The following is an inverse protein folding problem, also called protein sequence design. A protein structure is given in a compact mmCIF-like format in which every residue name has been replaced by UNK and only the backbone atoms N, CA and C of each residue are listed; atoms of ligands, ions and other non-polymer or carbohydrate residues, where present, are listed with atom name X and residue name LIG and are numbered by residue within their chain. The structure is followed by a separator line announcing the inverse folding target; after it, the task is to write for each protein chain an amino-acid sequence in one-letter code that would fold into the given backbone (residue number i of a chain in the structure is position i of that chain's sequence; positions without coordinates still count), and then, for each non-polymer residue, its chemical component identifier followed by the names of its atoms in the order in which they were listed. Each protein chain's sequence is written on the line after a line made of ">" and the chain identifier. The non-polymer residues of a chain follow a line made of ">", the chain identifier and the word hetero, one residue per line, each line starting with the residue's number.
data_IF_156577861254
#
_entry.id   IF_156577861254
#
_cell.length_a   1.000
_cell.length_b   1.000
_cell.length_c   1.000
_cell.angle_alpha   90.00
_cell.angle_beta   90.00
_cell.angle_gamma   90.00
#
_symmetry.space_group_name_H-M   'P 1'
#
loop_
_entity.id
_entity.type
_entity.pdbx_description
1 polymer ?
#
# COMPACT_ATOMS: atom_id res chain seq x y z
N UNK A 1 -0.66 -1.19 -15.94
CA UNK A 1 -0.65 -2.39 -14.86
C UNK A 1 0.44 -1.92 -14.13
N UNK A 2 0.27 -1.87 -12.20
CA UNK A 2 1.38 -1.34 -11.28
C UNK A 2 1.34 -3.11 -10.91
N UNK A 3 3.16 -2.01 -10.51
CA UNK A 3 4.17 -3.63 -9.84
C UNK A 3 3.56 -4.31 -8.41
N UNK A 4 3.71 -5.25 -7.99
CA UNK A 4 3.45 -6.04 -6.69
C UNK A 4 3.64 -5.03 -5.67
N UNK A 5 3.00 -4.50 -4.82
CA UNK A 5 3.42 -4.24 -3.60
C UNK A 5 4.23 -5.08 -2.59
N UNK A 6 5.40 -5.11 -2.41
CA UNK A 6 5.92 -5.76 -1.54
C UNK A 6 5.46 -5.69 0.13
N UNK A 7 5.63 -6.92 1.03
CA UNK A 7 4.97 -6.81 2.15
C UNK A 7 5.73 -5.70 3.31
N UNK A 8 4.86 -5.00 3.75
CA UNK A 8 5.75 -3.68 4.80
C UNK A 8 5.84 -4.68 6.24
N UNK A 9 6.89 -4.26 6.49
CA UNK A 9 7.50 -4.61 7.95
C UNK A 9 6.72 -3.95 8.80
N UNK A 10 6.02 -4.58 9.78
CA UNK A 10 5.72 -4.40 11.34
C UNK A 10 3.59 -3.92 10.56
N UNK A 11 3.60 -4.61 9.58
CA UNK A 11 1.96 -4.08 8.96
C UNK A 11 1.64 -5.11 7.93
N UNK A 12 0.38 -5.47 7.60
CA UNK A 12 -0.36 -6.16 6.33
C UNK A 12 -0.48 -4.84 5.31
N UNK A 13 -0.64 -5.56 4.14
CA UNK A 13 -1.32 -4.65 2.68
C UNK A 13 -2.45 -5.56 2.17
N UNK A 14 -3.21 -4.81 1.73
CA UNK A 14 -4.07 -5.60 1.29
C UNK A 14 -4.45 -4.67 0.10
N UNK A 15 -3.91 -5.69 -1.29
CA UNK A 15 -4.40 -5.26 -2.75
C UNK A 15 -5.79 -5.42 -3.09
N UNK A 16 -6.71 -5.18 -4.10
CA UNK A 16 -7.37 -5.73 -4.29
C UNK A 16 -6.82 -6.08 -5.83
N UNK A 17 -5.78 -5.65 -6.52
CA UNK A 17 -4.85 -6.45 -7.61
C UNK A 17 -4.04 -5.68 -8.27
N UNK A 18 -3.17 -5.67 -9.32
CA UNK A 18 -2.23 -5.24 -9.77
C UNK A 18 -2.93 -4.08 -11.25
N UNK A 19 -4.34 -4.34 -11.40
CA UNK A 19 -4.99 -3.36 -12.32
C UNK A 19 -4.93 -1.64 -12.54
N UNK A 20 -5.16 -1.27 -13.31
CA UNK A 20 -5.58 0.13 -13.36
C UNK A 20 -6.69 0.37 -12.10
N UNK A 21 -6.93 1.40 -11.20
CA UNK A 21 -8.15 1.27 -10.44
C UNK A 21 -8.07 0.44 -9.64
N UNK A 22 -7.19 -0.22 -9.56
CA UNK A 22 -6.81 -1.50 -8.35
C UNK A 22 -6.24 0.06 -6.93
N UNK A 23 -6.90 -0.78 -6.05
CA UNK A 23 -6.25 -0.49 -4.56
C UNK A 23 -5.51 -1.06 -3.59
N UNK A 24 -4.92 -0.60 -2.88
CA UNK A 24 -4.14 -1.04 -1.88
C UNK A 24 -3.86 -0.58 -0.81
N UNK A 25 -4.50 -1.11 0.13
CA UNK A 25 -4.99 -0.72 1.86
C UNK A 25 -3.98 -1.26 2.21
N UNK A 26 -3.10 -0.49 3.46
CA UNK A 26 -1.90 -0.46 4.28
C UNK A 26 -2.62 -0.28 5.88
N UNK A 27 -2.18 -1.38 6.74
CA UNK A 27 -2.22 -1.39 8.22
C UNK A 27 -1.72 -1.85 9.35
N UNK A 28 -0.89 -1.04 9.67
CA UNK A 28 0.19 -1.40 10.95
C UNK A 28 -0.08 -2.21 12.03
N UNK A 29 0.94 -3.33 12.23
CA UNK A 29 0.57 -4.18 13.61
C UNK A 29 0.18 -3.03 14.67
N UNK A 30 -0.23 -3.93 15.40
CA UNK A 30 -0.50 -3.30 17.23
C UNK A 30 0.17 -2.79 17.84
N UNK A 31 0.53 -1.29 17.99
CA UNK A 31 1.55 -0.86 18.29
C UNK A 31 2.72 -0.23 17.69
N UNK A 32 2.27 -0.10 16.42
CA UNK A 32 2.69 0.63 15.06
C UNK A 32 2.26 2.06 15.15
N UNK A 33 2.62 3.08 14.08
CA UNK A 33 1.69 3.93 13.74
C UNK A 33 2.06 4.01 12.39
N UNK A 34 1.39 4.10 11.49
CA UNK A 34 0.85 4.40 10.04
C UNK A 34 2.10 5.82 9.44
N UNK A 35 2.92 5.56 9.24
CA UNK A 35 3.23 7.03 8.51
C UNK A 35 3.55 7.04 7.11
N UNK A 36 2.11 8.25 6.41
CA UNK A 36 2.40 8.25 4.87
C UNK A 36 0.53 7.79 4.52
N UNK A 37 0.45 7.38 3.50
CA UNK A 37 -1.16 6.88 3.20
C UNK A 37 -1.37 5.34 3.50
N UNK A 38 -2.66 5.68 4.04
CA UNK A 38 -3.29 4.31 4.05
C UNK A 38 -3.87 3.20 3.39
N UNK A 39 -4.10 4.25 2.47
CA UNK A 39 -4.22 3.35 0.88
C UNK A 39 -4.34 4.31 -0.63
N UNK A 40 -3.61 3.56 -1.19
CA UNK A 40 -3.22 4.07 -2.38
C UNK A 40 -3.54 3.36 -3.56
N UNK A 41 -3.74 3.68 -4.76
CA UNK A 41 -4.84 3.69 -5.98
C UNK A 41 -3.29 3.73 -7.52
N UNK A 42 -3.72 2.28 -8.11
CA UNK A 42 -3.26 2.00 -9.20
C UNK A 42 -3.55 2.69 -10.03
N UNK A 43 -2.87 4.05 -10.57
CA UNK A 43 -2.85 4.61 -11.69
C UNK A 43 -2.20 4.00 -13.08
N UNK A 44 -2.54 4.95 -14.42
CA UNK A 44 -1.46 4.48 -15.33
C UNK A 44 -0.23 4.57 -15.37
N UNK A 45 0.53 5.95 -14.41
CA UNK A 45 1.99 5.74 -14.26
C UNK A 45 2.19 4.81 -13.74
N UNK A 46 1.70 3.63 -12.59
CA UNK A 46 2.09 2.95 -11.09
C UNK A 46 1.33 3.22 -10.33
N UNK A 47 1.72 3.26 -8.84
CA UNK A 47 1.39 3.16 -8.12
C UNK A 47 1.02 5.08 -7.26
N UNK A 48 -0.03 5.69 -7.06
CA UNK A 48 0.18 7.11 -6.72
C UNK A 48 0.39 7.58 -5.14
N UNK A 49 0.93 6.80 -4.93
CA UNK A 49 1.89 7.31 -3.52
C UNK A 49 2.63 5.77 -3.46
N UNK A 50 3.92 5.85 -2.59
CA UNK A 50 4.78 5.15 -2.35
C UNK A 50 4.15 4.55 -0.86
N UNK A 51 4.01 3.06 -1.09
CA UNK A 51 4.33 2.27 0.53
C UNK A 51 4.34 3.17 1.90
N UNK A 52 3.32 2.99 3.18
CA UNK A 52 3.80 3.79 3.98
C UNK A 52 4.77 2.94 5.07
N UNK A 53 5.19 3.51 5.71
CA UNK A 53 5.81 2.96 7.02
C UNK A 53 5.65 2.76 8.30
N UNK A 54 5.55 1.42 9.02
CA UNK A 54 5.66 1.44 10.15
C UNK A 54 6.00 1.23 10.83
N UNK A 55 6.04 2.26 12.01
CA UNK A 55 7.06 2.44 12.87
C UNK A 55 6.62 2.78 14.32
#
# INVERSE_FOLDING_TARGET
>A
QCEDIPQIPNGKVIKTGTFIGSTANFSCDTRYQLRGKQSITCTGDGWSHYPPICY
#
